data_IF_806088121392
#
_entry.id   IF_806088121392
#
_cell.length_a   1.000
_cell.length_b   1.000
_cell.length_c   1.000
_cell.angle_alpha   90.00
_cell.angle_beta   90.00
_cell.angle_gamma   90.00
#
_symmetry.space_group_name_H-M   'P 1'
#
loop_
_entity.id
_entity.type
_entity.pdbx_description
1 polymer ?
#
# COMPACT_ATOMS: atom_id res chain seq x y z
N UNK A 1 -31.54 5.73 16.38
CA UNK A 1 -30.74 5.58 16.45
C UNK A 1 -29.88 5.52 15.50
N UNK A 2 -28.54 6.14 14.69
CA UNK A 2 -27.78 5.93 13.67
C UNK A 2 -26.44 6.40 14.34
N UNK A 3 -25.52 5.35 14.66
CA UNK A 3 -24.36 5.33 15.02
C UNK A 3 -23.68 5.02 14.23
N UNK A 4 -22.67 5.56 13.27
CA UNK A 4 -21.52 5.29 13.07
C UNK A 4 -20.76 5.98 12.30
N UNK A 5 -19.88 7.05 12.80
CA UNK A 5 -18.49 7.17 12.36
C UNK A 5 -18.53 7.82 10.93
N UNK A 6 -18.45 8.90 11.38
CA UNK A 6 -17.49 10.18 9.81
C UNK A 6 -15.90 9.62 10.14
N UNK A 7 -15.69 8.74 9.06
CA UNK A 7 -14.25 8.00 8.88
C UNK A 7 -13.81 8.79 7.51
N UNK A 8 -13.07 9.61 8.10
CA UNK A 8 -12.51 10.10 6.81
C UNK A 8 -11.84 9.36 5.83
N UNK A 9 -11.86 9.51 4.70
CA UNK A 9 -11.60 8.00 3.64
C UNK A 9 -10.34 7.97 3.54
N UNK A 10 -9.44 7.99 4.16
CA UNK A 10 -7.92 7.17 3.76
C UNK A 10 -8.47 6.28 2.64
N UNK A 11 -7.62 5.94 1.51
CA UNK A 11 -7.34 5.71 0.90
C UNK A 11 -7.24 4.05 0.80
N UNK A 12 -8.54 3.02 1.79
CA UNK A 12 -8.77 1.94 1.79
C UNK A 12 -9.25 1.19 0.56
N UNK A 13 -8.76 0.55 0.18
CA UNK A 13 -8.50 -0.27 -1.28
C UNK A 13 -10.15 -1.40 -0.52
N UNK A 14 -11.00 -1.50 -0.79
CA UNK A 14 -11.88 -2.62 -0.26
C UNK A 14 -12.67 -3.60 -2.15
N UNK A 15 -12.34 -4.86 -1.60
CA UNK A 15 -12.14 -5.45 -2.69
C UNK A 15 -13.99 -6.15 -2.46
N UNK A 16 -14.52 -6.24 -3.74
CA UNK A 16 -16.18 -7.04 -3.15
C UNK A 16 -16.06 -8.33 -2.63
N UNK A 17 -14.58 -9.30 -2.72
CA UNK A 17 -14.77 -10.43 -1.88
C UNK A 17 -14.72 -10.28 -0.24
N UNK A 18 -14.58 -8.91 0.41
CA UNK A 18 -14.57 -8.75 1.84
C UNK A 18 -13.42 -8.29 2.04
N UNK A 19 -11.84 -8.98 0.91
CA UNK A 19 -10.75 -8.09 1.53
C UNK A 19 -10.85 -6.49 1.50
N UNK A 20 -10.06 -6.09 2.85
CA UNK A 20 -10.15 -4.41 3.03
C UNK A 20 -8.78 -4.00 3.35
N UNK A 21 -7.96 -3.54 2.46
CA UNK A 21 -6.53 -2.85 2.38
C UNK A 21 -6.52 -1.39 2.79
N UNK A 22 -6.02 -1.10 3.30
CA UNK A 22 -5.15 0.31 3.81
C UNK A 22 -4.09 0.55 3.02
N UNK A 23 -4.01 1.54 1.83
CA UNK A 23 -3.37 1.69 1.12
C UNK A 23 -2.80 3.19 1.79
N UNK A 24 -3.04 3.78 3.15
CA UNK A 24 -2.77 4.70 3.54
C UNK A 24 -1.29 4.39 4.19
N UNK A 25 -0.19 5.55 3.90
CA UNK A 25 0.62 5.74 4.81
C UNK A 25 1.84 5.32 4.62
N UNK A 26 2.95 4.57 4.41
CA UNK A 26 3.75 4.53 4.18
C UNK A 26 4.27 2.79 3.06
N UNK A 27 4.94 2.76 2.57
CA UNK A 27 5.15 1.46 2.02
C UNK A 27 5.19 0.11 2.90
N UNK A 28 4.60 -0.97 2.91
CA UNK A 28 4.96 -1.56 3.65
C UNK A 28 4.29 -3.15 3.52
N UNK A 29 5.15 -4.28 3.59
CA UNK A 29 4.55 -5.68 3.45
C UNK A 29 3.97 -6.25 3.92
N UNK A 30 3.12 -6.50 3.48
CA UNK A 30 1.59 -7.44 4.41
C UNK A 30 1.65 -8.74 3.90
N UNK A 31 0.79 -9.82 4.87
CA UNK A 31 0.80 -11.11 4.54
C UNK A 31 -0.65 -11.50 4.57
N UNK A 32 -1.14 -12.26 3.56
CA UNK A 32 -2.66 -12.31 3.77
C UNK A 32 -2.56 -14.16 3.54
N UNK A 33 -3.30 -14.27 4.11
CA UNK A 33 -3.84 -16.23 3.63
C UNK A 33 -3.40 -16.63 2.44
N UNK A 34 -3.84 -15.53 1.17
CA UNK A 34 -3.79 -15.78 -0.14
C UNK A 34 -2.15 -15.31 -0.70
N UNK A 35 -1.73 -14.67 0.52
CA UNK A 35 -0.10 -14.54 -0.51
C UNK A 35 0.32 -13.55 0.21
N UNK A 36 1.30 -12.56 -0.10
CA UNK A 36 2.28 -11.94 0.13
C UNK A 36 1.66 -10.30 -0.77
N UNK A 37 1.50 -9.22 -0.29
CA UNK A 37 1.37 -7.81 -0.97
C UNK A 37 1.85 -6.40 -0.34
N UNK A 38 2.69 -5.62 -1.18
CA UNK A 38 2.79 -4.90 -0.67
C UNK A 38 1.84 -3.58 -1.14
N UNK A 39 1.42 -2.94 0.30
CA UNK A 39 0.43 -1.49 0.72
C UNK A 39 1.39 -0.65 0.80
N UNK A 40 0.84 0.97 0.02
CA UNK A 40 0.65 2.07 0.89
C UNK A 40 0.76 2.64 -0.41
N UNK A 41 0.77 4.26 0.06
CA UNK A 41 0.73 5.27 -1.05
C UNK A 41 -0.52 5.12 -2.13
N UNK A 42 -1.41 4.55 -1.84
CA UNK A 42 -2.53 4.57 -2.71
C UNK A 42 -2.16 3.11 -3.77
N UNK A 43 -0.77 2.29 -3.55
CA UNK A 43 -0.74 1.45 -4.32
C UNK A 43 -0.79 0.04 -3.73
N UNK A 44 -1.33 -1.19 -4.04
CA UNK A 44 -1.00 -2.43 -3.88
C UNK A 44 -0.33 -3.19 -4.82
N UNK A 45 0.65 -3.92 -4.63
CA UNK A 45 0.93 -5.03 -5.32
C UNK A 45 1.20 -6.34 -5.26
N UNK A 46 0.67 -7.39 -5.60
CA UNK A 46 1.15 -8.84 -5.06
C UNK A 46 2.66 -9.31 -5.54
N UNK A 47 3.05 -9.85 -4.37
CA UNK A 47 4.41 -10.55 -4.45
C UNK A 47 4.84 -11.85 -4.26
N UNK A 48 5.64 -12.43 -4.43
CA UNK A 48 5.73 -13.83 -4.61
C UNK A 48 6.22 -14.33 -3.05
N UNK A 49 6.73 -13.63 -2.51
CA UNK A 49 7.13 -13.95 -0.91
C UNK A 49 8.08 -12.78 -0.52
N UNK A 50 7.73 -12.07 0.72
CA UNK A 50 8.31 -11.81 1.83
C UNK A 50 9.26 -10.46 1.13
N UNK A 51 10.43 -11.79 0.74
CA UNK A 51 11.87 -10.67 0.18
C UNK A 51 11.89 -9.64 -0.91
N UNK A 52 10.86 -10.28 -1.81
CA UNK A 52 10.58 -9.66 -2.86
C UNK A 52 9.73 -8.81 -2.50
N UNK A 53 8.83 -8.44 -2.14
CA UNK A 53 8.12 -7.54 -1.22
C UNK A 53 8.98 -6.30 -0.49
N UNK A 54 9.66 -6.95 0.05
CA UNK A 54 11.07 -6.04 1.17
C UNK A 54 11.55 -5.37 -0.08
N UNK A 55 12.13 -5.85 -1.16
CA UNK A 55 13.09 -5.20 -2.25
C UNK A 55 11.97 -4.09 -3.08
N UNK A 56 11.06 -4.34 -3.33
CA UNK A 56 10.35 -3.59 -3.57
C UNK A 56 9.66 -2.10 -2.64
N UNK A 57 9.57 -2.55 -1.43
CA UNK A 57 9.21 -1.31 -0.80
C UNK A 57 10.59 -0.42 -0.85
N UNK A 58 12.13 -1.03 -0.87
CA UNK A 58 13.19 -0.68 -0.53
C UNK A 58 13.32 0.39 -1.63
N UNK A 59 13.36 -0.47 -3.04
CA UNK A 59 13.48 0.45 -4.08
C UNK A 59 12.41 1.23 -4.71
N UNK A 60 11.50 1.50 -4.52
CA UNK A 60 9.99 1.93 -4.63
C UNK A 60 10.55 3.37 -3.20
N UNK A 61 10.91 3.41 -2.21
CA UNK A 61 11.42 4.39 -1.14
C UNK A 61 12.95 4.97 -1.97
N UNK A 62 13.39 4.36 -2.45
CA UNK A 62 15.07 5.06 -2.82
C UNK A 62 14.26 5.91 -4.16
N UNK A 63 13.40 5.02 -5.09
CA UNK A 63 13.16 5.81 -6.29
C UNK A 63 12.65 7.05 -6.03
N UNK A 64 11.89 7.21 -5.05
CA UNK A 64 11.03 8.82 -4.98
C UNK A 64 11.98 10.06 -4.39
N UNK A 65 12.85 9.68 -4.61
CA UNK A 65 14.10 11.20 -4.25
C UNK A 65 14.93 11.46 -5.65
N UNK A 66 14.33 10.90 -7.11
CA UNK A 66 14.89 11.53 -8.19
C UNK A 66 14.06 12.40 -9.04
N UNK A 67 12.52 12.88 -8.16
CA UNK A 67 12.46 13.74 -8.94
C UNK A 67 12.35 15.15 -8.83
N UNK A 68 13.45 15.38 -8.44
CA UNK A 68 14.28 17.14 -7.90
C UNK A 68 15.59 17.23 -8.97
N UNK A 69 15.31 17.00 -10.27
CA UNK A 69 16.07 17.21 -11.21
C UNK A 69 15.53 17.65 -12.79
N UNK A 70 14.13 18.23 -12.88
CA UNK A 70 13.89 18.35 -14.19
C UNK A 70 12.69 19.56 -13.70
N UNK A 71 13.43 20.46 -12.90
CA UNK A 71 13.60 21.85 -12.55
C UNK A 71 14.48 22.41 -13.19
N UNK A 72 14.91 22.89 -14.86
CA UNK A 72 15.84 23.81 -15.27
C UNK A 72 15.15 24.78 -16.00
#
# INVERSE_FOLDING_TARGET
MATTGNQGRGPGLRFSDGMEFDLGGELRVVHRHDGWYVVGRGMLVPVADREEGDRMVAEMNNRGGDNDALRT
#
